data_IF_975387463561
#
_entry.id   IF_975387463561
#
_cell.length_a   1.000
_cell.length_b   1.000
_cell.length_c   1.000
_cell.angle_alpha   90.00
_cell.angle_beta   90.00
_cell.angle_gamma   90.00
#
_symmetry.space_group_name_H-M   'P 1'
#
loop_
_entity.id
_entity.type
_entity.pdbx_description
1 polymer ?
#
# COMPACT_ATOMS: atom_id res chain seq x y z
N UNK A 1 -34.89 13.91 -40.30
CA UNK A 1 -35.08 14.60 -38.36
C UNK A 1 -34.92 13.23 -37.62
N UNK A 2 -33.71 13.57 -37.59
CA UNK A 2 -33.18 12.84 -36.64
C UNK A 2 -33.29 13.40 -35.46
N UNK A 3 -33.99 12.83 -34.24
CA UNK A 3 -34.17 13.60 -32.86
C UNK A 3 -33.14 12.74 -32.20
N UNK A 4 -31.86 13.48 -31.75
CA UNK A 4 -31.03 13.87 -31.21
C UNK A 4 -31.48 13.36 -29.33
N UNK A 5 -31.79 11.97 -29.32
CA UNK A 5 -31.89 11.31 -27.69
C UNK A 5 -30.55 11.64 -26.86
N UNK A 6 -30.51 13.42 -26.24
CA UNK A 6 -29.59 13.48 -25.45
C UNK A 6 -30.26 13.02 -24.07
N UNK A 7 -28.74 12.89 -23.68
CA UNK A 7 -29.89 12.37 -21.75
C UNK A 7 -29.72 13.03 -21.48
N UNK A 8 -31.01 13.05 -21.15
CA UNK A 8 -31.46 14.41 -20.26
C UNK A 8 -30.53 14.69 -18.94
N UNK A 9 -30.16 15.77 -18.84
CA UNK A 9 -28.97 16.19 -17.70
C UNK A 9 -29.53 16.61 -16.21
N UNK A 10 -29.48 15.24 -15.24
CA UNK A 10 -30.37 14.91 -14.30
C UNK A 10 -29.92 16.27 -13.22
N UNK A 11 -28.99 17.27 -13.99
CA UNK A 11 -29.09 18.43 -12.78
C UNK A 11 -29.76 19.53 -13.59
N UNK A 12 -30.66 19.60 -15.20
CA UNK A 12 -31.83 20.71 -15.29
C UNK A 12 -32.76 20.51 -14.54
N UNK A 13 -33.53 19.40 -13.89
CA UNK A 13 -34.70 19.69 -12.76
C UNK A 13 -34.40 19.66 -11.68
N UNK A 14 -34.85 20.96 -11.01
CA UNK A 14 -34.23 21.84 -10.03
C UNK A 14 -35.09 21.22 -8.67
N UNK A 15 -35.50 20.36 -8.36
CA UNK A 15 -36.28 19.61 -7.65
C UNK A 15 -35.74 18.62 -6.14
N UNK A 16 -37.16 18.70 -5.55
CA UNK A 16 -36.13 18.70 -3.90
C UNK A 16 -35.71 16.98 -4.40
N UNK A 17 -35.93 16.01 -5.05
CA UNK A 17 -36.41 14.87 -5.59
C UNK A 17 -35.15 14.34 -6.21
N UNK A 18 -34.37 15.29 -7.10
CA UNK A 18 -32.99 15.37 -8.41
C UNK A 18 -31.90 15.67 -6.74
N UNK A 19 -31.78 16.54 -5.77
CA UNK A 19 -30.89 16.82 -5.37
C UNK A 19 -30.75 15.63 -4.46
N UNK A 20 -32.14 14.93 -3.94
CA UNK A 20 -31.96 13.30 -2.82
C UNK A 20 -30.90 12.36 -3.80
N UNK A 21 -31.63 11.98 -4.47
CA UNK A 21 -30.70 11.31 -6.11
C UNK A 21 -29.31 11.63 -6.07
N UNK A 22 -29.39 13.05 -6.50
CA UNK A 22 -27.69 13.39 -7.18
C UNK A 22 -26.98 12.89 -5.87
N UNK A 23 -27.69 12.92 -4.27
CA UNK A 23 -26.92 12.27 -2.48
C UNK A 23 -26.68 11.06 -3.07
N UNK A 24 -27.74 10.43 -3.33
CA UNK A 24 -27.51 9.01 -3.24
C UNK A 24 -26.40 8.29 -4.38
N UNK A 25 -26.47 9.52 -5.46
CA UNK A 25 -25.49 9.32 -6.75
C UNK A 25 -24.23 9.05 -6.65
N UNK A 26 -23.75 10.50 -5.07
CA UNK A 26 -22.45 10.68 -4.56
C UNK A 26 -21.45 9.42 -4.34
N UNK A 27 -22.86 8.08 -3.82
CA UNK A 27 -22.17 7.36 -2.81
C UNK A 27 -22.03 5.93 -3.76
N UNK A 28 -22.85 5.90 -4.65
CA UNK A 28 -23.03 5.08 -6.26
C UNK A 28 -21.50 5.18 -6.67
N UNK A 29 -20.48 4.47 -6.72
CA UNK A 29 -19.35 4.47 -7.55
C UNK A 29 -20.12 3.96 -9.11
N UNK A 30 -19.80 5.31 -9.84
CA UNK A 30 -20.37 4.81 -11.12
C UNK A 30 -18.72 4.72 -11.70
N UNK A 31 -18.16 3.87 -12.77
CA UNK A 31 -17.24 3.83 -13.59
C UNK A 31 -17.74 4.57 -15.31
N UNK A 32 -16.80 5.09 -15.62
CA UNK A 32 -17.07 5.63 -16.91
C UNK A 32 -16.39 4.13 -17.81
N UNK A 33 -17.22 3.64 -18.69
CA UNK A 33 -17.14 2.96 -19.42
C UNK A 33 -17.04 3.45 -21.19
N UNK A 34 -15.96 3.04 -22.06
CA UNK A 34 -16.11 2.91 -23.23
C UNK A 34 -16.79 1.75 -23.71
N UNK A 35 -18.11 2.49 -24.55
CA UNK A 35 -19.02 1.37 -24.88
C UNK A 35 -19.24 2.08 -26.58
N UNK A 36 -19.23 1.01 -27.39
CA UNK A 36 -18.78 0.61 -29.11
C UNK A 36 -20.36 0.89 -29.51
N UNK A 37 -21.26 1.03 -30.52
CA UNK A 37 -22.30 1.30 -30.83
C UNK A 37 -22.23 -0.07 -32.11
N UNK A 38 -22.93 -1.07 -32.05
CA UNK A 38 -23.42 -1.66 -33.30
C UNK A 38 -23.02 -1.09 -34.96
N UNK A 39 -22.94 0.38 -34.95
CA UNK A 39 -21.95 1.30 -35.60
C UNK A 39 -20.74 1.38 -35.57
N UNK A 40 -20.23 1.09 -34.73
CA UNK A 40 -19.18 1.56 -34.51
C UNK A 40 -18.54 2.89 -34.28
N UNK A 41 -19.54 3.79 -33.54
CA UNK A 41 -19.27 4.15 -32.84
C UNK A 41 -19.03 4.49 -31.01
N UNK A 42 -17.86 5.51 -30.99
CA UNK A 42 -17.55 4.92 -29.22
C UNK A 42 -18.32 6.36 -28.55
N UNK A 43 -18.83 5.58 -27.22
CA UNK A 43 -19.72 6.79 -26.43
C UNK A 43 -19.56 6.10 -24.99
N UNK A 44 -19.58 7.33 -24.13
CA UNK A 44 -18.62 6.83 -22.53
C UNK A 44 -20.47 6.69 -22.34
N UNK A 45 -20.03 5.60 -21.51
CA UNK A 45 -21.71 5.51 -20.59
C UNK A 45 -21.56 5.15 -19.33
N UNK A 46 -21.76 5.49 -17.75
CA UNK A 46 -21.59 5.58 -16.42
C UNK A 46 -22.41 3.80 -16.42
N UNK A 47 -21.58 3.24 -15.83
CA UNK A 47 -22.21 1.55 -15.39
C UNK A 47 -21.89 1.89 -14.23
N UNK A 48 -23.02 1.31 -13.27
CA UNK A 48 -22.70 0.68 -11.88
C UNK A 48 -21.43 -0.67 -11.78
N UNK A 49 -20.46 -0.42 -11.34
CA UNK A 49 -19.91 -1.64 -11.29
C UNK A 49 -20.48 -2.97 -11.09
N UNK A 50 -19.73 -3.94 -11.68
CA UNK A 50 -20.26 -5.60 -10.75
C UNK A 50 -20.70 -5.62 -9.72
N UNK A 51 -21.92 -6.20 -9.58
CA UNK A 51 -21.52 -6.66 -8.08
C UNK A 51 -20.77 -7.37 -7.31
N UNK A 52 -20.02 -7.08 -6.45
CA UNK A 52 -18.65 -7.47 -5.81
C UNK A 52 -19.07 -8.97 -5.89
N UNK A 53 -18.50 -10.20 -6.06
CA UNK A 53 -18.45 -11.89 -6.71
C UNK A 53 -18.16 -12.15 -4.59
N UNK A 54 -18.43 -12.85 -4.28
CA UNK A 54 -17.86 -13.32 -2.52
C UNK A 54 -17.08 -13.50 -2.60
N UNK A 55 -16.05 -12.85 -1.77
CA UNK A 55 -14.47 -13.04 -1.71
C UNK A 55 -13.92 -14.50 -1.47
N UNK A 56 -14.68 -15.38 -1.09
CA UNK A 56 -14.09 -16.53 -0.59
C UNK A 56 -13.93 -17.01 -2.14
N UNK A 57 -15.28 -16.98 -3.39
CA UNK A 57 -14.96 -17.48 -5.15
C UNK A 57 -14.05 -16.53 -5.69
N UNK A 58 -13.35 -15.79 -5.20
CA UNK A 58 -12.25 -15.01 -5.50
C UNK A 58 -11.12 -15.18 -4.88
N UNK A 59 -10.67 -16.16 -3.83
CA UNK A 59 -9.77 -16.84 -3.10
C UNK A 59 -9.44 -18.24 -4.00
N UNK A 60 -10.50 -18.63 -3.85
CA UNK A 60 -10.73 -20.01 -4.97
C UNK A 60 -10.43 -19.92 -6.05
N UNK A 61 -10.62 -18.64 -6.85
CA UNK A 61 -9.72 -19.15 -8.23
C UNK A 61 -8.30 -18.22 -8.71
N UNK A 62 -7.44 -18.13 -7.13
CA UNK A 62 -6.51 -17.44 -7.03
C UNK A 62 -5.00 -18.80 -7.39
N UNK A 63 -4.04 -18.88 -8.41
CA UNK A 63 -3.57 -19.69 -8.86
C UNK A 63 -2.39 -19.92 -7.43
N UNK A 64 -1.58 -20.84 -7.61
CA UNK A 64 -0.92 -21.30 -6.57
C UNK A 64 0.55 -20.27 -6.51
N UNK A 65 0.81 -19.75 -7.80
CA UNK A 65 1.64 -18.68 -7.76
C UNK A 65 1.21 -17.19 -6.84
N UNK A 66 -0.12 -16.88 -7.09
CA UNK A 66 -0.73 -15.94 -6.72
C UNK A 66 -0.74 -15.75 -4.88
N UNK A 67 -0.99 -17.01 -4.59
CA UNK A 67 -1.27 -17.39 -2.92
C UNK A 67 0.56 -17.36 -2.79
N UNK A 68 1.23 -17.60 -3.45
CA UNK A 68 3.03 -17.69 -2.68
C UNK A 68 3.34 -16.43 -2.90
N UNK A 69 3.27 -15.12 -3.47
CA UNK A 69 3.16 -13.46 -3.60
C UNK A 69 2.74 -13.14 -2.69
N UNK A 70 1.31 -13.78 -2.42
CA UNK A 70 0.53 -13.14 -0.74
C UNK A 70 0.91 -13.65 0.40
N UNK A 71 1.28 -14.55 0.46
CA UNK A 71 1.81 -15.52 1.43
C UNK A 71 3.52 -14.50 2.11
N UNK A 72 4.18 -14.51 1.03
CA UNK A 72 5.24 -13.75 1.15
C UNK A 72 5.16 -12.32 1.80
N UNK A 73 4.43 -11.57 1.00
CA UNK A 73 3.72 -9.99 1.12
C UNK A 73 3.62 -10.04 2.65
N UNK A 74 2.47 -10.88 2.91
CA UNK A 74 2.53 -10.98 4.24
C UNK A 74 3.42 -11.61 5.53
N UNK A 75 4.02 -12.18 5.09
CA UNK A 75 5.34 -12.70 6.32
C UNK A 75 5.94 -11.62 6.19
N UNK A 76 6.21 -10.91 5.07
CA UNK A 76 7.05 -9.75 5.50
C UNK A 76 6.35 -8.53 5.96
N UNK A 77 5.05 -8.43 5.91
CA UNK A 77 4.66 -7.24 6.59
C UNK A 77 5.06 -7.76 8.00
N UNK A 78 4.34 -8.67 8.56
CA UNK A 78 4.06 -9.50 9.91
C UNK A 78 5.51 -9.18 10.31
N UNK A 79 6.09 -9.73 10.20
CA UNK A 79 7.97 -9.28 9.95
C UNK A 79 8.22 -7.99 10.37
N UNK A 80 7.66 -6.94 9.83
CA UNK A 80 7.89 -5.73 10.18
C UNK A 80 6.98 -5.06 11.37
N UNK A 81 5.56 -5.68 11.50
CA UNK A 81 5.07 -5.58 12.68
C UNK A 81 5.88 -5.79 14.00
N UNK A 82 6.40 -7.08 13.93
CA UNK A 82 7.23 -7.94 15.16
C UNK A 82 8.07 -7.13 15.35
N UNK A 83 8.95 -6.49 14.51
CA UNK A 83 9.98 -5.55 14.95
C UNK A 83 10.00 -4.18 15.31
N UNK A 84 9.00 -3.69 14.56
CA UNK A 84 8.33 -2.02 15.54
C UNK A 84 8.15 -2.76 17.05
N UNK A 85 7.20 -3.58 17.21
CA UNK A 85 6.48 -3.78 18.52
C UNK A 85 7.66 -4.57 19.04
N UNK A 86 8.45 -5.31 19.09
CA UNK A 86 9.44 -5.56 19.83
C UNK A 86 10.21 -4.43 19.90
N UNK A 87 11.11 -3.58 19.58
CA UNK A 87 11.69 -2.05 19.75
C UNK A 87 10.56 -1.57 20.77
N UNK A 88 9.60 -1.21 20.81
CA UNK A 88 8.16 -0.36 21.31
C UNK A 88 8.13 -0.97 22.58
N UNK A 89 8.05 -1.96 22.94
CA UNK A 89 8.35 -2.77 24.24
C UNK A 89 9.81 -2.87 25.08
N UNK A 90 10.44 -2.67 24.38
CA UNK A 90 12.27 -2.73 24.62
C UNK A 90 12.62 -1.30 24.82
N UNK A 91 12.07 -0.92 24.90
CA UNK A 91 12.65 0.78 24.78
C UNK A 91 13.01 1.39 26.14
N UNK A 92 12.85 0.94 27.51
CA UNK A 92 13.11 0.65 28.90
C UNK A 92 14.72 0.40 28.99
N UNK A 93 14.52 -1.47 28.28
CA UNK A 93 15.52 -2.15 28.39
C UNK A 93 16.81 -1.50 27.69
N UNK A 94 16.66 -0.41 26.77
CA UNK A 94 17.61 -0.08 25.62
C UNK A 94 18.21 0.84 26.39
N UNK A 95 17.26 1.93 26.51
CA UNK A 95 17.60 3.10 27.57
C UNK A 95 18.82 2.90 28.51
N UNK A 96 18.75 1.53 29.47
CA UNK A 96 19.41 1.54 30.23
C UNK A 96 20.42 1.25 30.10
N UNK A 97 20.69 -0.07 28.82
CA UNK A 97 21.74 -0.78 28.20
C UNK A 97 22.76 0.43 27.62
N UNK A 98 22.16 1.51 26.75
CA UNK A 98 22.78 2.66 26.09
C UNK A 98 22.88 3.85 26.84
N UNK A 99 22.83 3.80 28.27
CA UNK A 99 23.01 4.72 29.40
C UNK A 99 22.23 5.79 28.65
N UNK A 100 21.07 6.04 28.30
CA UNK A 100 20.17 7.28 27.32
C UNK A 100 19.06 7.23 28.23
N UNK A 101 17.97 8.05 28.04
CA UNK A 101 17.06 8.37 28.14
C UNK A 101 16.18 7.60 27.43
N UNK A 102 14.66 7.08 27.75
CA UNK A 102 13.93 7.21 27.04
C UNK A 102 12.96 7.67 26.19
N UNK A 103 13.08 9.08 26.17
CA UNK A 103 13.22 10.03 25.22
C UNK A 103 14.12 9.78 24.18
N UNK A 104 15.43 9.22 24.21
CA UNK A 104 16.32 9.92 22.94
C UNK A 104 15.98 8.28 22.14
N UNK A 105 15.77 7.31 23.15
CA UNK A 105 15.44 6.14 22.16
C UNK A 105 13.95 5.94 21.77
N UNK A 106 13.14 7.22 21.62
CA UNK A 106 11.61 7.15 21.67
C UNK A 106 11.96 7.88 20.31
N UNK A 107 12.66 9.24 20.02
CA UNK A 107 13.24 10.04 19.22
C UNK A 107 14.01 9.40 18.00
N UNK A 108 14.65 7.85 18.06
CA UNK A 108 15.31 7.07 17.32
C UNK A 108 14.31 6.67 16.54
N UNK A 109 13.16 5.90 17.34
CA UNK A 109 12.05 5.33 16.82
C UNK A 109 11.12 6.05 16.05
N UNK A 110 10.81 7.18 16.39
CA UNK A 110 10.01 8.26 15.58
C UNK A 110 11.02 8.61 14.22
N UNK A 111 12.46 8.45 14.32
CA UNK A 111 13.19 8.69 13.25
C UNK A 111 13.59 7.77 11.98
N UNK A 112 13.36 6.95 12.75
CA UNK A 112 13.18 5.52 11.40
C UNK A 112 11.76 5.61 10.89
N UNK A 113 10.37 5.72 11.80
CA UNK A 113 9.41 6.09 10.51
C UNK A 113 9.41 6.66 9.55
N UNK A 114 10.14 7.98 10.17
CA UNK A 114 10.05 9.04 9.27
C UNK A 114 10.81 9.11 8.11
N UNK A 115 11.94 8.23 8.31
CA UNK A 115 12.89 7.74 7.19
C UNK A 115 12.26 6.98 6.36
N UNK A 116 11.16 5.81 7.16
CA UNK A 116 10.58 5.02 5.93
C UNK A 116 9.72 5.51 4.74
N UNK A 117 9.02 7.02 5.24
CA UNK A 117 8.15 7.58 4.21
C UNK A 117 8.77 7.95 3.04
N UNK A 118 10.23 8.38 3.34
CA UNK A 118 11.04 8.75 2.65
C UNK A 118 11.12 7.27 1.81
N UNK A 119 11.69 6.11 2.38
CA UNK A 119 12.31 5.26 1.46
C UNK A 119 11.06 4.16 0.51
N UNK A 120 10.06 4.57 1.19
CA UNK A 120 8.62 4.13 0.33
C UNK A 120 8.88 4.56 -0.95
N UNK A 121 8.83 6.22 -0.79
CA UNK A 121 8.80 7.17 -2.27
C UNK A 121 10.06 6.48 -3.26
N UNK A 122 11.25 6.16 -2.89
CA UNK A 122 12.14 5.98 -3.98
C UNK A 122 12.50 4.74 -4.29
N UNK A 123 11.74 3.34 -3.03
CA UNK A 123 11.48 2.18 -3.74
C UNK A 123 10.37 2.01 -4.78
N UNK A 124 9.11 2.71 -4.25
CA UNK A 124 7.73 2.69 -4.96
C UNK A 124 8.09 3.36 -6.08
N UNK A 125 9.37 4.32 -6.81
CA UNK A 125 9.76 5.03 -7.97
C UNK A 125 10.46 3.74 -8.95
N UNK A 126 11.33 3.63 -7.87
CA UNK A 126 12.55 2.31 -8.49
C UNK A 126 11.74 0.72 -8.59
N UNK A 127 10.63 0.06 -7.98
CA UNK A 127 9.45 -0.60 -8.65
C UNK A 127 8.78 -0.61 -9.33
N UNK A 128 8.28 1.13 -10.12
CA UNK A 128 7.53 0.94 -11.14
C UNK A 128 8.54 1.51 -12.26
N UNK A 129 10.21 1.20 -12.09
CA UNK A 129 10.73 1.13 -13.13
C UNK A 129 11.40 0.46 -13.84
N UNK A 130 12.08 -0.84 -12.66
CA UNK A 130 12.75 -1.92 -12.99
C UNK A 130 12.17 -3.35 -12.59
N UNK A 131 10.57 -3.16 -12.27
CA UNK A 131 9.68 -4.30 -11.94
C UNK A 131 9.82 -4.72 -10.47
N UNK A 132 8.53 -4.54 -9.65
CA UNK A 132 8.16 -4.97 -8.12
C UNK A 132 9.37 -6.08 -7.55
N UNK A 133 9.62 -6.68 -8.33
CA UNK A 133 10.23 -8.35 -7.79
C UNK A 133 12.26 -7.95 -7.48
N UNK A 134 12.43 -7.47 -8.26
CA UNK A 134 14.04 -6.78 -8.14
C UNK A 134 13.91 -6.07 -6.47
N UNK A 135 13.54 -4.65 -6.34
CA UNK A 135 13.33 -4.39 -5.28
C UNK A 135 13.08 -4.57 -3.86
N UNK A 136 12.23 -5.64 -4.35
CA UNK A 136 11.57 -6.31 -2.99
C UNK A 136 12.82 -7.35 -2.29
N UNK A 137 13.66 -8.16 -2.99
CA UNK A 137 14.14 -9.06 -3.24
C UNK A 137 15.21 -8.45 -2.44
N UNK A 138 16.00 -7.19 -3.01
CA UNK A 138 17.01 -6.68 -2.68
C UNK A 138 17.11 -6.12 -1.05
N UNK A 139 15.89 -5.39 -1.07
CA UNK A 139 15.24 -4.88 0.10
C UNK A 139 14.98 -5.53 1.49
N UNK A 140 15.04 -7.33 1.14
CA UNK A 140 14.69 -8.27 2.24
C UNK A 140 16.51 -8.58 2.56
N UNK A 141 16.78 -8.69 1.78
CA UNK A 141 17.99 -9.19 1.69
C UNK A 141 18.94 -8.04 2.85
N UNK A 142 18.87 -6.79 2.18
CA UNK A 142 19.76 -5.43 3.11
C UNK A 142 18.85 -5.89 4.64
N UNK A 143 17.32 -5.66 4.58
CA UNK A 143 17.16 -5.64 6.04
C UNK A 143 17.19 -6.52 7.04
N UNK A 144 17.56 -8.10 6.37
CA UNK A 144 18.15 -8.98 7.18
C UNK A 144 19.59 -8.84 7.85
N UNK A 145 20.08 -8.28 6.80
CA UNK A 145 21.82 -7.65 7.27
C UNK A 145 21.70 -6.56 8.22
N UNK A 146 20.82 -5.63 8.21
CA UNK A 146 21.33 -4.49 8.91
C UNK A 146 20.35 -4.69 10.26
N UNK A 147 19.12 -6.16 10.46
CA UNK A 147 19.31 -6.84 11.93
C UNK A 147 20.12 -7.41 12.47
N UNK A 148 20.88 -8.26 11.80
CA UNK A 148 22.27 -8.82 12.28
C UNK A 148 23.10 -7.84 12.73
N UNK A 149 23.56 -6.64 11.74
CA UNK A 149 24.07 -5.33 12.15
C UNK A 149 23.50 -4.64 13.76
N UNK A 150 22.01 -4.42 13.68
CA UNK A 150 21.52 -3.69 14.59
C UNK A 150 22.20 -4.74 16.51
N UNK A 151 22.38 -6.10 16.48
CA UNK A 151 22.67 -6.75 17.42
C UNK A 151 24.37 -6.07 17.56
N UNK A 152 25.00 -6.14 16.85
CA UNK A 152 25.96 -5.80 17.05
C UNK A 152 26.75 -4.09 17.66
N UNK A 153 25.04 -3.39 17.44
CA UNK A 153 25.54 -2.27 17.83
C UNK A 153 25.81 -2.11 19.41
N UNK A 154 27.04 -1.26 19.42
CA UNK A 154 27.91 -1.38 21.17
C UNK A 154 27.53 0.26 21.75
N UNK A 155 26.90 1.58 20.55
CA UNK A 155 26.98 2.82 20.79
C UNK A 155 25.61 3.40 20.39
N UNK A 156 24.68 3.79 21.08
CA UNK A 156 23.57 4.58 21.05
C UNK A 156 23.63 5.18 18.91
N UNK A 157 25.22 5.78 19.11
CA UNK A 157 25.14 6.21 17.69
C UNK A 157 24.85 4.70 15.92
N UNK A 158 25.42 4.22 16.70
CA UNK A 158 25.51 2.99 15.93
C UNK A 158 24.32 2.82 15.53
N UNK A 159 23.54 2.29 16.82
CA UNK A 159 22.02 2.06 17.06
C UNK A 159 21.04 2.63 16.05
N UNK A 160 21.53 4.09 16.23
CA UNK A 160 20.40 5.47 15.28
C UNK A 160 20.99 5.24 14.25
N UNK A 161 22.07 5.06 13.77
CA UNK A 161 22.67 5.27 11.91
C UNK A 161 21.99 3.61 11.48
N UNK A 162 22.15 2.32 12.08
CA UNK A 162 21.50 1.46 11.64
C UNK A 162 20.12 1.28 11.58
N UNK A 163 19.59 2.23 12.22
CA UNK A 163 17.76 1.88 12.58
C UNK A 163 17.56 2.88 11.79
N UNK A 164 18.13 4.24 11.18
CA UNK A 164 17.65 5.01 10.12
C UNK A 164 17.53 4.31 8.84
N UNK A 165 18.83 3.65 8.52
CA UNK A 165 19.01 2.94 7.41
C UNK A 165 17.80 1.61 7.12
N UNK A 166 17.58 1.32 8.46
CA UNK A 166 16.88 -0.07 8.16
C UNK A 166 14.85 0.41 7.90
N UNK A 167 14.85 2.11 8.61
CA UNK A 167 13.60 2.34 8.06
C UNK A 167 13.13 2.95 6.90
N UNK A 168 14.56 3.27 6.27
CA UNK A 168 14.82 3.97 4.84
C UNK A 168 14.19 2.44 3.61
N UNK A 169 15.12 1.23 3.77
CA UNK A 169 14.66 0.24 3.48
C UNK A 169 13.55 -0.37 3.35
N UNK A 170 12.52 -0.59 4.73
CA UNK A 170 11.92 -1.00 5.00
C UNK A 170 10.28 -0.13 4.36
N UNK A 171 10.27 0.88 4.18
CA UNK A 171 9.98 1.79 3.39
C UNK A 171 9.41 1.39 2.32
N UNK A 172 10.38 0.57 1.25
CA UNK A 172 10.15 0.06 0.27
C UNK A 172 9.29 -0.98 0.05
N UNK A 173 9.30 -2.02 1.03
CA UNK A 173 8.89 -3.36 0.96
C UNK A 173 7.18 -2.92 1.17
N UNK A 174 6.98 -2.61 2.19
CA UNK A 174 5.56 -1.60 2.05
C UNK A 174 4.99 -2.03 0.74
N UNK A 175 4.94 -0.95 0.12
CA UNK A 175 4.54 -0.44 -1.22
C UNK A 175 4.64 -1.66 -2.16
N UNK A 176 5.99 -2.30 -2.92
CA UNK A 176 6.17 -3.29 -3.05
C UNK A 176 5.35 -4.26 -2.74
N UNK A 177 5.30 -4.77 -1.98
CA UNK A 177 4.48 -6.25 -1.08
C UNK A 177 3.02 -6.04 -1.73
N UNK A 178 2.22 -5.06 -0.94
CA UNK A 178 0.83 -4.72 -1.87
C UNK A 178 0.80 -4.72 -3.01
N UNK A 179 1.36 -3.83 -3.80
CA UNK A 179 1.33 -3.79 -5.38
C UNK A 179 2.07 -5.16 -6.28
N UNK A 180 2.76 -5.88 -5.87
CA UNK A 180 3.19 -7.21 -6.27
C UNK A 180 2.02 -8.18 -6.11
N UNK A 181 1.21 -7.99 -4.76
CA UNK A 181 -0.16 -8.61 -4.40
C UNK A 181 -1.11 -8.54 -5.42
N UNK A 182 -1.20 -7.07 -5.54
CA UNK A 182 -2.74 -6.88 -6.44
C UNK A 182 -2.73 -6.98 -7.99
N UNK A 183 -1.09 -6.64 -8.12
CA UNK A 183 -0.78 -6.93 -9.93
C UNK A 183 -1.07 -8.80 -10.07
N UNK A 184 -0.99 -9.38 -9.38
CA UNK A 184 -0.97 -10.65 -9.65
C UNK A 184 -2.34 -11.15 -9.60
N UNK A 185 -3.32 -10.60 -8.98
CA UNK A 185 -4.57 -10.93 -8.93
C UNK A 185 -5.16 -10.81 -10.18
N UNK A 186 -6.32 -12.20 -10.36
CA UNK A 186 -6.84 -12.17 -11.72
C UNK A 186 -8.32 -11.12 -11.34
#
# INVERSE_FOLDING_TARGET
MASTNEPADPLAKGTLATAKQAWSDLFVWKQRVVVTNDYGEEYTEWQSPEPLKNPFSLLAQLSAKDWLFFIVGFCAWSADAFDFHALSIQTTKLAKNYNRSNTDITTAITLTLLLRSVGAAIFGLAGDKWGRKWPMVVNMIILGLLQIATIYSSTFQQFLAVRSIFGLFMGGVYGNAIAMALENCP
#
